data_IF_664718993283
#
_entry.id   IF_664718993283
#
_cell.length_a   1.000
_cell.length_b   1.000
_cell.length_c   1.000
_cell.angle_alpha   90.00
_cell.angle_beta   90.00
_cell.angle_gamma   90.00
#
_symmetry.space_group_name_H-M   'P 1'
#
loop_
_entity.id
_entity.type
_entity.pdbx_description
1 polymer ?
#
# COMPACT_ATOMS: atom_id res chain seq x y z
N UNK A 1 43.63 -8.05 -45.11
CA UNK A 1 42.69 -7.67 -44.30
C UNK A 1 42.00 -6.64 -44.31
N UNK A 2 41.01 -6.59 -45.38
CA UNK A 2 40.59 -5.23 -46.17
C UNK A 2 39.62 -4.63 -46.19
N UNK A 3 39.34 -3.66 -46.30
CA UNK A 3 38.02 -2.68 -46.27
C UNK A 3 36.52 -3.47 -46.95
N UNK A 4 35.59 -3.29 -45.76
CA UNK A 4 34.30 -4.16 -46.53
C UNK A 4 33.83 -3.40 -47.95
N UNK A 5 33.29 -4.35 -48.60
CA UNK A 5 32.61 -3.31 -50.19
C UNK A 5 31.20 -2.98 -49.76
N UNK A 6 30.86 -2.83 -48.26
CA UNK A 6 29.42 -2.05 -47.98
C UNK A 6 29.44 -1.28 -46.96
N UNK A 7 28.71 -0.02 -46.53
CA UNK A 7 28.99 0.46 -45.46
C UNK A 7 28.22 -0.48 -44.20
N UNK A 8 26.89 -1.04 -44.40
CA UNK A 8 26.75 -1.76 -43.46
C UNK A 8 27.00 -3.21 -42.96
N UNK A 9 28.05 -3.95 -43.98
CA UNK A 9 29.11 -5.26 -43.66
C UNK A 9 30.23 -4.49 -42.76
N UNK A 10 30.51 -2.98 -43.06
CA UNK A 10 31.39 -2.25 -42.58
C UNK A 10 31.29 -2.19 -40.85
N UNK A 11 29.78 -1.23 -40.31
CA UNK A 11 28.94 -1.21 -39.09
C UNK A 11 29.10 -2.27 -38.34
N UNK A 12 28.48 -3.50 -38.93
CA UNK A 12 28.50 -4.73 -38.22
C UNK A 12 29.90 -5.36 -37.72
N UNK A 13 30.95 -5.05 -38.59
CA UNK A 13 32.43 -5.09 -38.45
C UNK A 13 32.85 -4.66 -37.26
N UNK A 14 32.93 -3.47 -37.10
CA UNK A 14 33.20 -2.08 -36.20
C UNK A 14 32.24 -2.54 -35.37
N UNK A 15 30.94 -2.67 -35.50
CA UNK A 15 29.62 -2.99 -33.74
C UNK A 15 30.37 -4.42 -33.00
N UNK A 16 31.24 -5.37 -33.63
CA UNK A 16 31.67 -6.08 -32.54
C UNK A 16 32.94 -5.51 -31.75
N UNK A 17 33.26 -4.14 -31.99
CA UNK A 17 34.26 -3.43 -31.22
C UNK A 17 33.52 -2.76 -29.75
N UNK A 18 34.46 -3.08 -28.43
CA UNK A 18 34.15 -1.98 -27.30
C UNK A 18 32.58 -2.95 -26.77
N UNK A 19 33.12 -3.76 -25.97
CA UNK A 19 32.33 -5.01 -25.17
C UNK A 19 32.17 -4.35 -23.59
N UNK A 20 31.21 -4.71 -23.11
CA UNK A 20 30.65 -4.83 -21.64
C UNK A 20 31.60 -3.42 -21.07
N UNK A 21 30.67 -1.94 -21.59
CA UNK A 21 31.60 -0.46 -21.08
C UNK A 21 32.79 -0.63 -21.67
N UNK A 22 33.56 -1.03 -22.08
CA UNK A 22 35.07 -0.74 -22.41
C UNK A 22 35.59 -0.41 -23.69
N UNK A 23 36.59 0.92 -23.68
CA UNK A 23 36.36 1.35 -24.89
C UNK A 23 37.42 0.49 -25.98
N UNK A 24 36.62 0.30 -26.99
CA UNK A 24 37.93 -0.01 -28.27
C UNK A 24 38.10 0.33 -29.30
N UNK A 25 39.08 0.32 -30.10
CA UNK A 25 39.30 1.37 -31.23
C UNK A 25 39.42 0.08 -32.43
N UNK A 26 39.04 0.14 -33.32
CA UNK A 26 39.13 -0.66 -34.68
C UNK A 26 40.14 0.60 -36.04
N UNK A 27 40.84 0.04 -36.35
CA UNK A 27 42.10 0.06 -37.32
C UNK A 27 41.58 -0.55 -38.38
N UNK A 28 41.44 0.02 -39.42
CA UNK A 28 41.16 -0.33 -41.07
C UNK A 28 42.20 0.08 -42.11
N UNK A 29 42.87 -1.01 -43.15
CA UNK A 29 43.82 -0.66 -43.65
C UNK A 29 42.86 -0.20 -44.98
N UNK A 30 43.31 0.70 -45.92
CA UNK A 30 42.16 1.40 -47.07
C UNK A 30 43.45 1.39 -48.29
N UNK A 31 42.74 0.78 -48.97
CA UNK A 31 43.68 1.19 -50.39
C UNK A 31 42.91 1.91 -51.27
N UNK A 32 43.23 1.99 -52.90
CA UNK A 32 42.48 2.87 -53.75
C UNK A 32 41.09 1.75 -54.31
N UNK A 33 40.61 1.12 -54.03
CA UNK A 33 39.58 0.75 -54.30
C UNK A 33 38.45 0.95 -53.74
N UNK A 34 38.83 0.85 -52.15
CA UNK A 34 38.15 1.28 -51.04
C UNK A 34 37.84 2.56 -50.84
N UNK A 35 38.39 3.64 -51.48
CA UNK A 35 38.21 5.64 -51.45
C UNK A 35 36.80 5.56 -50.97
N UNK A 36 36.03 5.02 -52.12
CA UNK A 36 34.77 5.52 -52.33
C UNK A 36 34.08 5.05 -51.20
N UNK A 37 34.00 3.85 -50.19
CA UNK A 37 33.55 3.60 -49.13
C UNK A 37 33.50 4.36 -48.02
N UNK A 38 35.05 4.43 -47.90
CA UNK A 38 36.09 5.74 -46.89
C UNK A 38 35.14 6.98 -47.29
N UNK A 39 34.47 7.58 -48.13
CA UNK A 39 34.24 8.84 -48.23
C UNK A 39 32.30 8.44 -47.81
N UNK A 40 31.94 7.57 -47.82
CA UNK A 40 31.12 7.67 -47.43
C UNK A 40 30.51 6.99 -46.01
N UNK A 41 31.56 6.54 -45.22
CA UNK A 41 31.67 6.26 -43.99
C UNK A 41 31.83 7.87 -43.27
N UNK A 42 32.79 8.84 -43.68
CA UNK A 42 33.01 9.97 -43.27
C UNK A 42 32.00 10.84 -43.52
N UNK A 43 31.19 10.62 -44.91
CA UNK A 43 30.56 11.56 -44.49
C UNK A 43 29.01 11.19 -43.52
N UNK A 44 28.59 10.17 -43.50
CA UNK A 44 27.51 9.64 -42.65
C UNK A 44 27.74 9.20 -41.24
N UNK A 45 29.05 9.68 -40.81
CA UNK A 45 29.77 10.44 -39.54
C UNK A 45 29.79 11.93 -39.22
N UNK A 46 28.47 12.45 -39.50
CA UNK A 46 28.79 13.81 -39.38
C UNK A 46 27.97 13.93 -37.95
N UNK A 47 28.22 14.32 -37.27
CA UNK A 47 28.62 14.50 -35.75
C UNK A 47 26.90 15.01 -35.08
N UNK A 48 25.72 15.19 -35.93
CA UNK A 48 25.00 15.61 -36.19
C UNK A 48 23.83 14.89 -34.86
N UNK A 49 23.87 13.31 -34.85
CA UNK A 49 23.05 11.82 -34.45
C UNK A 49 22.88 12.56 -33.24
N UNK A 50 23.67 12.65 -31.99
CA UNK A 50 23.34 12.56 -30.68
C UNK A 50 23.12 14.80 -30.17
N UNK A 51 22.87 15.35 -31.50
CA UNK A 51 22.14 17.07 -31.34
C UNK A 51 20.84 16.61 -31.71
N UNK A 52 20.37 15.65 -32.65
CA UNK A 52 18.93 15.25 -33.09
C UNK A 52 18.47 14.41 -32.08
N UNK A 53 18.96 13.60 -31.39
CA UNK A 53 18.86 12.50 -30.19
C UNK A 53 18.19 14.39 -29.04
N UNK A 54 18.66 14.70 -28.58
CA UNK A 54 19.16 15.68 -27.93
C UNK A 54 17.58 16.62 -27.65
N UNK A 55 17.06 17.05 -29.24
CA UNK A 55 16.44 18.10 -29.48
C UNK A 55 15.01 17.12 -29.28
N UNK A 56 14.88 15.57 -29.68
CA UNK A 56 13.95 14.92 -29.79
C UNK A 56 13.88 14.40 -27.91
N UNK A 57 14.91 14.19 -27.13
CA UNK A 57 14.34 14.25 -25.60
C UNK A 57 13.76 15.84 -25.28
N UNK A 58 14.16 16.94 -25.70
CA UNK A 58 13.88 18.51 -25.06
C UNK A 58 12.42 18.19 -25.52
N UNK A 59 11.65 17.72 -26.59
CA UNK A 59 10.64 17.97 -27.14
C UNK A 59 9.66 16.92 -26.31
N UNK A 60 10.55 16.20 -25.57
CA UNK A 60 8.93 15.26 -24.70
C UNK A 60 9.09 15.91 -23.12
N UNK A 61 10.13 16.67 -22.85
CA UNK A 61 9.69 16.95 -21.12
C UNK A 61 8.39 17.93 -20.83
N UNK A 62 7.90 18.95 -21.78
CA UNK A 62 6.59 19.22 -21.46
C UNK A 62 5.75 18.02 -21.48
N UNK A 63 5.45 17.08 -21.90
CA UNK A 63 4.24 15.99 -22.35
C UNK A 63 4.75 15.06 -21.06
N UNK A 64 6.08 14.90 -20.41
CA UNK A 64 6.23 14.35 -19.23
C UNK A 64 5.87 15.61 -18.05
N UNK A 65 6.16 16.22 -18.04
CA UNK A 65 5.37 17.40 -17.08
C UNK A 65 4.05 17.36 -17.16
N UNK A 66 3.19 17.47 -18.10
CA UNK A 66 1.81 17.07 -17.98
C UNK A 66 1.31 15.99 -17.09
N UNK A 67 2.27 14.77 -17.87
CA UNK A 67 1.30 13.83 -17.21
C UNK A 67 1.87 13.59 -15.71
N UNK A 68 3.05 14.08 -15.16
CA UNK A 68 2.83 14.49 -13.60
C UNK A 68 2.73 14.83 -12.87
N UNK A 69 1.94 16.23 -13.16
CA UNK A 69 0.94 17.27 -12.86
C UNK A 69 -0.82 16.28 -13.05
N UNK A 70 -0.80 15.65 -14.15
CA UNK A 70 -1.85 14.64 -14.28
C UNK A 70 -2.25 13.82 -12.71
N UNK A 71 -0.91 13.43 -12.59
CA UNK A 71 -0.97 11.51 -12.01
C UNK A 71 -1.07 12.39 -10.37
N UNK A 72 -0.54 13.45 -10.30
CA UNK A 72 0.31 14.20 -8.83
C UNK A 72 -1.64 14.92 -8.63
N UNK A 73 -2.48 14.73 -9.46
CA UNK A 73 -3.76 15.61 -8.85
C UNK A 73 -4.68 13.80 -8.89
N UNK A 74 -4.32 13.21 -9.60
CA UNK A 74 -5.52 11.92 -9.68
C UNK A 74 -5.02 11.38 -8.13
N UNK A 75 -3.60 11.55 -7.82
CA UNK A 75 -3.55 10.59 -7.03
C UNK A 75 -4.05 11.53 -5.66
N UNK A 76 -4.17 13.07 -5.28
CA UNK A 76 -4.79 13.64 -4.42
C UNK A 76 -6.09 13.35 -4.33
N UNK A 77 -6.93 13.55 -5.32
CA UNK A 77 -8.28 13.00 -5.73
C UNK A 77 -8.55 11.49 -4.83
N UNK A 78 -8.00 10.78 -5.48
CA UNK A 78 -8.02 9.20 -4.84
C UNK A 78 -7.69 8.98 -2.93
N UNK A 79 -7.18 10.39 -2.59
CA UNK A 79 -6.42 10.02 -1.18
C UNK A 79 -7.95 10.38 -0.69
N UNK A 80 -8.56 11.87 -1.50
CA UNK A 80 -9.47 12.26 -0.71
C UNK A 80 -10.87 11.36 -0.36
N UNK A 81 -10.91 10.82 -1.85
CA UNK A 81 -12.36 10.05 -2.01
C UNK A 81 -12.28 8.79 -1.21
N UNK A 82 -10.98 8.38 -0.86
CA UNK A 82 -10.62 6.64 0.26
C UNK A 82 -10.80 7.03 1.52
N UNK A 83 -10.30 8.88 1.64
CA UNK A 83 -11.03 9.47 3.38
C UNK A 83 -12.12 9.36 3.15
N UNK A 84 -12.89 10.41 2.50
CA UNK A 84 -14.65 10.05 2.39
C UNK A 84 -15.35 9.22 2.41
N UNK A 85 -14.85 8.19 1.47
CA UNK A 85 -15.46 6.49 1.96
C UNK A 85 -15.26 6.38 3.33
N UNK A 86 -14.21 5.97 4.03
CA UNK A 86 -14.06 5.94 5.15
C UNK A 86 -14.72 6.67 6.49
N UNK A 87 -15.34 7.66 5.92
CA UNK A 87 -15.92 8.72 6.83
C UNK A 87 -17.68 8.23 6.96
N UNK A 88 -17.64 7.85 5.28
CA UNK A 88 -19.08 7.34 5.21
C UNK A 88 -19.44 6.27 5.91
N UNK A 89 -18.33 5.25 5.51
CA UNK A 89 -18.59 3.90 5.96
C UNK A 89 -18.87 4.22 7.94
N UNK A 90 -18.06 5.34 8.63
CA UNK A 90 -18.18 5.03 9.82
C UNK A 90 -19.33 5.99 10.75
N UNK A 91 -19.87 6.76 9.85
CA UNK A 91 -21.31 7.45 9.58
C UNK A 91 -22.64 6.31 9.95
N UNK A 92 -22.57 5.69 8.68
CA UNK A 92 -23.76 4.41 8.25
C UNK A 92 -23.43 3.65 8.94
N UNK A 93 -22.13 3.23 9.54
CA UNK A 93 -21.88 2.14 10.85
C UNK A 93 -22.38 2.56 12.43
N UNK A 94 -22.48 3.75 12.66
CA UNK A 94 -23.08 4.48 13.30
C UNK A 94 -24.46 4.70 13.52
N UNK A 95 -25.15 5.12 12.29
CA UNK A 95 -26.21 5.57 12.43
C UNK A 95 -27.17 4.09 12.72
N UNK A 96 -26.61 3.10 11.93
CA UNK A 96 -27.34 1.79 12.22
C UNK A 96 -27.22 1.31 13.70
N UNK A 97 -26.23 1.46 14.50
CA UNK A 97 -25.84 1.16 15.99
C UNK A 97 -26.94 2.19 16.85
N UNK A 98 -26.91 3.29 16.08
CA UNK A 98 -27.74 4.07 16.88
C UNK A 98 -29.32 4.03 16.73
N UNK A 99 -29.34 3.16 15.52
CA UNK A 99 -30.88 2.83 15.63
C UNK A 99 -31.29 1.50 15.38
N UNK A 100 -30.54 0.78 15.81
CA UNK A 100 -30.56 -0.66 16.48
C UNK A 100 -30.82 -0.42 18.10
N UNK A 101 -30.10 0.44 18.73
CA UNK A 101 -29.88 0.86 20.28
C UNK A 101 -31.47 1.87 20.68
N UNK A 102 -31.67 2.44 19.78
CA UNK A 102 -33.19 3.45 19.04
C UNK A 102 -34.68 2.30 19.86
N UNK A 103 -34.54 1.35 18.97
CA UNK A 103 -35.51 0.05 19.06
C UNK A 103 -35.12 -0.49 20.05
N UNK A 104 -33.68 -1.37 20.31
CA UNK A 104 -34.44 -2.05 21.53
C UNK A 104 -34.62 -1.52 22.77
N UNK A 105 -34.28 -0.26 22.77
CA UNK A 105 -34.75 0.77 23.93
C UNK A 105 -36.16 0.88 24.00
N UNK A 106 -36.99 1.23 22.85
CA UNK A 106 -38.37 1.18 22.93
C UNK A 106 -38.97 -0.49 22.98
N UNK A 107 -38.37 -1.20 22.72
CA UNK A 107 -38.57 -2.69 23.36
C UNK A 107 -38.93 -2.73 24.97
N UNK A 108 -38.13 -2.14 25.19
CA UNK A 108 -37.67 -2.50 26.80
C UNK A 108 -38.78 -1.87 27.67
N UNK A 109 -38.83 -0.60 27.13
CA UNK A 109 -39.98 0.61 27.87
C UNK A 109 -41.59 0.08 27.61
N UNK A 110 -41.76 -1.10 26.51
CA UNK A 110 -42.96 -1.45 26.26
C UNK A 110 -43.07 -2.48 26.89
N UNK A 111 -41.71 -3.18 27.07
CA UNK A 111 -41.90 -4.47 28.00
C UNK A 111 -42.16 -4.09 29.84
N UNK A 112 -41.93 -3.09 29.67
CA UNK A 112 -41.50 -2.33 31.26
C UNK A 112 -42.92 -1.72 31.71
N UNK A 113 -43.65 -1.06 30.62
CA UNK A 113 -45.30 -0.70 30.60
C UNK A 113 -46.18 -2.06 30.72
N UNK A 114 -46.07 -3.15 30.02
CA UNK A 114 -46.61 -4.18 29.84
C UNK A 114 -46.84 -4.83 31.15
N UNK A 115 -45.56 -4.67 31.98
CA UNK A 115 -45.46 -5.55 33.08
C UNK A 115 -46.19 -4.93 34.17
N UNK A 116 -47.32 -4.93 35.10
CA UNK A 116 -48.11 -4.14 35.99
C UNK A 116 -46.97 -4.14 37.39
N UNK A 117 -47.19 -3.19 38.03
CA UNK A 117 -46.29 -2.69 39.26
C UNK A 117 -46.95 -3.61 40.36
N UNK A 118 -45.90 -4.43 40.21
CA UNK A 118 -46.06 -5.43 41.13
C UNK A 118 -46.52 -4.64 42.64
N UNK A 119 -47.42 -5.34 43.48
CA UNK A 119 -48.26 -4.55 45.04
C UNK A 119 -46.48 -4.69 45.72
N UNK A 120 -45.47 -3.70 46.80
CA UNK A 120 -44.76 -4.15 47.17
C UNK A 120 -46.01 -4.68 48.38
N UNK A 121 -45.95 -5.31 49.19
CA UNK A 121 -46.85 -5.93 50.38
C UNK A 121 -45.12 -4.96 51.29
N UNK A 122 -45.82 -4.47 52.25
CA UNK A 122 -45.29 -3.97 53.71
C UNK A 122 -45.83 -4.54 54.27
N UNK A 123 -44.77 -5.73 54.97
CA UNK A 123 -45.26 -6.72 55.67
C UNK A 123 -44.05 -5.76 56.71
N UNK A 124 -44.78 -4.68 57.50
CA UNK A 124 -44.89 -4.17 58.95
C UNK A 124 -44.44 -5.59 59.81
N UNK A 125 -43.15 -5.51 60.45
CA UNK A 125 -42.46 -5.99 61.40
C UNK A 125 -41.46 -7.27 60.96
N UNK A 126 -40.33 -6.41 61.89
CA UNK A 126 -39.31 -7.93 62.11
C UNK A 126 -38.48 -7.86 61.87
N UNK A 127 -36.81 -8.08 61.32
CA UNK A 127 -35.51 -8.59 62.01
C UNK A 127 -35.36 -9.04 60.05
N UNK A 128 -34.67 -8.28 59.24
CA UNK A 128 -33.99 -9.21 58.30
C UNK A 128 -32.20 -8.62 58.61
N UNK A 129 -31.70 -9.96 58.42
CA UNK A 129 -30.03 -9.62 58.48
C UNK A 129 -29.45 -8.79 57.69
N UNK A 130 -28.56 -7.86 57.46
CA UNK A 130 -27.98 -7.25 56.16
C UNK A 130 -27.66 -8.02 55.40
N UNK A 131 -28.41 -8.14 54.00
CA UNK A 131 -27.63 -8.59 53.04
C UNK A 131 -26.53 -8.67 52.27
N UNK A 132 -25.42 -8.86 52.63
CA UNK A 132 -24.39 -8.42 52.83
C UNK A 132 -24.22 -8.64 51.18
N UNK A 133 -23.56 -7.72 49.93
CA UNK A 133 -23.28 -7.80 49.18
C UNK A 133 -22.32 -9.08 48.78
N UNK A 134 -22.58 -9.96 47.87
CA UNK A 134 -22.04 -11.21 47.46
C UNK A 134 -21.48 -10.74 46.08
N UNK A 135 -19.89 -10.34 46.66
CA UNK A 135 -18.58 -9.75 45.66
C UNK A 135 -18.68 -11.28 44.76
N UNK A 136 -18.93 -10.59 43.52
CA UNK A 136 -19.03 -11.60 42.80
C UNK A 136 -17.88 -12.36 41.84
N UNK A 137 -16.98 -13.24 41.67
CA UNK A 137 -15.90 -14.01 41.58
C UNK A 137 -16.12 -13.39 39.91
N UNK A 138 -14.67 -12.37 39.77
CA UNK A 138 -14.45 -12.29 38.46
C UNK A 138 -14.32 -13.82 37.64
N UNK A 139 -14.56 -13.72 36.47
CA UNK A 139 -14.57 -14.73 35.31
C UNK A 139 -12.71 -15.01 35.16
N UNK A 140 -12.31 -15.86 35.56
CA UNK A 140 -10.71 -15.69 34.93
C UNK A 140 -10.62 -15.69 33.08
N UNK A 141 -10.01 -14.96 32.73
CA UNK A 141 -9.18 -14.70 31.28
C UNK A 141 -7.93 -16.29 31.13
N UNK A 142 -8.48 -16.49 30.23
CA UNK A 142 -7.21 -17.62 29.41
C UNK A 142 -5.58 -16.90 29.61
N UNK A 143 -5.76 -15.46 29.54
CA UNK A 143 -4.64 -14.62 29.45
C UNK A 143 -4.03 -14.43 31.11
N UNK A 144 -5.47 -14.31 31.54
CA UNK A 144 -4.91 -14.10 33.84
C UNK A 144 -4.17 -15.78 33.80
N UNK A 145 -4.81 -16.63 33.55
CA UNK A 145 -4.36 -17.97 34.13
C UNK A 145 -2.81 -18.06 33.82
N UNK A 146 -2.51 -18.12 32.70
CA UNK A 146 -1.26 -18.12 31.82
C UNK A 146 0.19 -17.27 32.87
N UNK A 147 -0.41 -15.96 33.30
CA UNK A 147 0.10 -14.73 33.26
C UNK A 147 0.81 -14.74 35.31
N UNK A 148 -0.26 -15.73 35.65
CA UNK A 148 -0.45 -15.64 37.71
C UNK A 148 0.78 -16.25 37.65
N UNK A 149 1.48 -15.07 38.16
CA UNK A 149 3.10 -15.91 39.35
C UNK A 149 2.87 -15.85 41.08
N UNK A 150 1.47 -16.23 40.93
CA UNK A 150 0.92 -16.36 42.79
C UNK A 150 1.48 -17.56 42.75
N UNK A 151 1.64 -18.11 44.71
CA UNK A 151 2.48 -19.23 45.08
C UNK A 151 1.19 -20.07 44.77
N UNK A 152 -0.18 -19.56 44.91
CA UNK A 152 -1.47 -20.74 44.58
C UNK A 152 -1.56 -21.00 43.06
N UNK A 153 -1.87 -20.55 42.33
CA UNK A 153 -1.90 -20.76 41.13
C UNK A 153 -0.26 -21.31 40.51
N UNK A 154 0.82 -21.36 40.63
CA UNK A 154 1.83 -22.32 40.64
C UNK A 154 1.80 -23.68 41.24
N UNK A 155 1.14 -23.97 42.42
CA UNK A 155 1.17 -25.27 43.18
C UNK A 155 -0.19 -25.53 42.20
N UNK A 156 -1.12 -24.98 41.36
CA UNK A 156 -2.03 -26.03 40.84
C UNK A 156 -1.62 -26.30 39.60
N UNK A 157 -0.43 -25.52 38.73
CA UNK A 157 0.08 -25.87 37.17
C UNK A 157 1.28 -27.48 38.11
N UNK A 158 1.90 -27.46 39.34
CA UNK A 158 2.49 -28.63 39.51
C UNK A 158 2.44 -29.90 39.39
N UNK A 159 0.67 -30.31 39.72
CA UNK A 159 0.14 -31.43 40.18
C UNK A 159 -0.93 -32.09 38.75
N UNK A 160 -0.56 -30.97 37.40
CA UNK A 160 -1.32 -31.65 36.47
C UNK A 160 -0.70 -32.91 35.52
#
# INVERSE_FOLDING_TARGET
MNMPVSLKQYVHRVGRTARAGRVGRSISLVGESERKILKEIVASNKGDVIEAYKKRIEGFEESIKRIEEEEKAERALRLANEELQRSELKLEGKDELRDRRLAEFQIRAAKRARKGKKIRAVVEHDERPSSGKKKRKAKSSFTAELTAVGKKDVKRFRHG
#
